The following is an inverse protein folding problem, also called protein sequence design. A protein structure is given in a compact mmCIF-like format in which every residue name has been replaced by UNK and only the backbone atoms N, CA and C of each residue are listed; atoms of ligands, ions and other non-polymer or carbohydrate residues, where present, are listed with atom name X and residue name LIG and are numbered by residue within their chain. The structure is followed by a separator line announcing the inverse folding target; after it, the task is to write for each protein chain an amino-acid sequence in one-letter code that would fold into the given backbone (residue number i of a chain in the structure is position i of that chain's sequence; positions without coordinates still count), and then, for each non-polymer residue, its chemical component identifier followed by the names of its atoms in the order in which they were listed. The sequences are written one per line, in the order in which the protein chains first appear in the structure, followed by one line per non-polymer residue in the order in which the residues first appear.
data_IF_093797744354
#
_entry.id   IF_093797744354
#
_cell.length_a   1.000
_cell.length_b   1.000
_cell.length_c   1.000
_cell.angle_alpha   90.00
_cell.angle_beta   90.00
_cell.angle_gamma   90.00
#
_symmetry.space_group_name_H-M   'P 1'
#
loop_
_entity.id
_entity.type
_entity.pdbx_description
1 polymer ?
#
# COMPACT_ATOMS: atom_id res chain seq x y z
N UNK A 1 5.85 4.88 8.79
CA UNK A 1 5.58 5.54 6.91
C UNK A 1 6.82 5.02 6.59
N UNK A 2 6.68 4.21 5.10
CA UNK A 2 7.92 4.62 3.97
C UNK A 2 7.93 5.64 3.87
N UNK A 3 9.25 5.59 3.78
CA UNK A 3 10.42 7.04 3.04
C UNK A 3 11.00 6.71 1.76
N UNK A 4 10.54 7.54 1.02
CA UNK A 4 11.40 6.88 -0.33
C UNK A 4 12.08 8.28 -1.14
N UNK A 5 13.26 8.18 -1.35
CA UNK A 5 14.18 9.44 -1.62
C UNK A 5 13.14 10.35 -3.09
N UNK A 6 13.06 11.46 -3.19
CA UNK A 6 12.76 11.68 -4.34
C UNK A 6 13.78 11.88 -5.54
N UNK A 7 14.74 11.67 -5.16
CA UNK A 7 15.80 11.23 -6.53
C UNK A 7 15.57 10.37 -7.74
N UNK A 8 15.81 8.86 -6.68
CA UNK A 8 15.80 7.51 -7.46
C UNK A 8 14.66 6.71 -6.69
N UNK A 9 13.67 7.56 -5.86
CA UNK A 9 12.46 5.98 -5.35
C UNK A 9 12.93 5.02 -4.07
N UNK A 10 14.60 5.48 -3.71
CA UNK A 10 14.93 3.96 -3.21
C UNK A 10 13.66 4.33 -1.72
N UNK A 11 13.61 3.31 -1.12
CA UNK A 11 13.58 3.50 0.16
C UNK A 11 14.42 3.63 1.36
N UNK A 12 14.24 4.18 1.90
CA UNK A 12 15.50 4.72 3.42
C UNK A 12 15.29 3.23 4.29
N UNK A 13 16.12 1.99 4.48
CA UNK A 13 16.06 0.96 5.22
C UNK A 13 17.33 1.34 6.47
N UNK A 14 16.96 0.19 7.41
CA UNK A 14 18.29 0.21 8.32
C UNK A 14 19.26 -0.78 7.46
N UNK A 15 20.30 -0.66 7.59
CA UNK A 15 21.42 -2.19 6.68
C UNK A 15 21.19 -3.02 7.62
N UNK A 16 21.13 -3.21 8.81
CA UNK A 16 21.52 -4.07 9.58
C UNK A 16 19.87 -4.85 9.78
N UNK A 17 18.89 -3.76 10.12
CA UNK A 17 17.38 -4.69 10.50
C UNK A 17 16.78 -4.78 9.26
N UNK A 18 17.21 -4.34 8.05
CA UNK A 18 16.76 -4.02 6.85
C UNK A 18 14.96 -3.63 7.13
N UNK A 19 14.55 -3.07 8.05
CA UNK A 19 13.74 -2.41 7.94
C UNK A 19 12.93 -1.03 7.83
N UNK A 20 12.38 -0.24 7.50
CA UNK A 20 12.32 0.95 6.76
C UNK A 20 12.51 1.87 7.92
N UNK A 21 13.30 2.79 7.94
CA UNK A 21 14.01 4.33 8.77
C UNK A 21 12.72 5.28 8.86
N UNK A 22 12.37 6.03 9.47
CA UNK A 22 11.66 6.90 10.33
C UNK A 22 12.33 8.30 10.31
N UNK A 23 11.69 9.26 9.72
CA UNK A 23 12.84 10.85 10.08
C UNK A 23 11.97 11.28 11.16
N UNK A 24 13.24 11.29 11.74
CA UNK A 24 12.63 12.06 13.74
C UNK A 24 12.73 13.63 13.18
N UNK A 25 12.78 14.49 14.34
CA UNK A 25 11.62 15.73 14.73
C UNK A 25 13.72 16.36 14.29
N UNK A 26 14.66 15.97 14.57
CA UNK A 26 16.27 16.54 14.50
C UNK A 26 16.29 16.32 12.83
N UNK A 27 15.95 16.04 11.86
CA UNK A 27 15.94 15.74 10.43
C UNK A 27 17.05 14.46 10.15
N UNK A 28 16.58 13.65 11.17
CA UNK A 28 17.48 12.10 10.82
C UNK A 28 16.95 10.95 10.72
N UNK A 29 17.00 10.06 9.72
CA UNK A 29 16.78 8.60 9.70
C UNK A 29 16.99 7.62 11.28
N UNK A 30 16.14 7.10 11.54
CA UNK A 30 16.39 6.36 12.79
C UNK A 30 15.55 4.98 12.27
N UNK A 31 16.62 3.93 12.81
CA UNK A 31 16.20 2.66 12.91
C UNK A 31 14.45 2.58 13.91
N UNK A 32 13.54 2.06 13.32
CA UNK A 32 12.26 1.89 14.53
C UNK A 32 12.48 1.01 15.98
N UNK A 33 13.49 -0.10 15.60
CA UNK A 33 14.00 -1.19 16.40
C UNK A 33 14.88 -1.23 16.96
N UNK A 34 15.92 -0.01 16.35
CA UNK A 34 17.46 -0.05 17.47
C UNK A 34 17.53 2.06 17.23
N UNK A 35 16.99 2.65 18.49
CA UNK A 35 17.20 4.18 18.28
C UNK A 35 19.39 4.26 17.54
N UNK A 36 20.22 3.34 18.58
CA UNK A 36 21.39 3.53 17.94
C UNK A 36 21.69 3.54 16.34
N UNK A 37 20.24 3.14 15.63
CA UNK A 37 20.96 2.83 14.23
C UNK A 37 20.26 4.53 14.07
N UNK A 38 21.19 5.33 13.88
CA UNK A 38 20.23 6.73 12.87
C UNK A 38 21.62 6.98 12.45
N UNK A 39 20.89 8.02 11.22
CA UNK A 39 22.04 8.54 9.88
C UNK A 39 21.64 9.93 9.32
N UNK A 40 22.28 10.84 8.74
CA UNK A 40 22.03 11.51 8.24
C UNK A 40 20.34 11.91 7.10
N UNK A 41 19.90 12.67 6.83
CA UNK A 41 18.68 12.23 5.86
C UNK A 41 19.88 12.42 4.24
N UNK A 42 20.32 11.39 4.11
CA UNK A 42 21.34 11.40 2.66
C UNK A 42 20.57 9.28 2.22
N UNK A 43 19.94 9.68 1.05
CA UNK A 43 19.99 8.73 -0.09
C UNK A 43 21.55 7.75 -0.11
N UNK A 44 21.44 6.65 0.55
CA UNK A 44 22.60 5.36 0.13
C UNK A 44 22.78 5.58 -1.58
N UNK A 45 22.33 5.09 -2.15
CA UNK A 45 21.76 4.99 -3.62
C UNK A 45 22.28 6.34 -4.54
N UNK A 46 21.94 7.23 -3.71
CA UNK A 46 22.04 8.83 -5.04
C UNK A 46 22.89 9.65 -4.59
N UNK A 47 22.65 9.80 -2.94
CA UNK A 47 23.11 10.97 -2.01
C UNK A 47 22.01 12.02 -1.93
N UNK A 48 21.21 12.38 -2.49
CA UNK A 48 19.75 13.17 -2.76
C UNK A 48 19.29 13.26 -1.20
N UNK A 49 19.27 14.20 -0.38
CA UNK A 49 19.26 14.74 0.90
C UNK A 49 17.17 15.08 1.04
N UNK A 50 16.46 14.38 0.41
CA UNK A 50 14.90 14.82 0.36
C UNK A 50 14.33 13.10 0.06
N UNK A 51 13.65 13.27 0.91
CA UNK A 51 12.49 12.39 1.05
C UNK A 51 11.21 11.78 1.27
N UNK A 52 10.60 11.75 0.14
CA UNK A 52 8.81 11.62 0.52
C UNK A 52 8.16 10.68 0.85
N UNK A 53 7.45 11.22 1.99
CA UNK A 53 6.44 10.16 2.67
C UNK A 53 5.69 9.78 1.42
N UNK A 54 5.64 7.87 1.14
CA UNK A 54 4.94 7.34 0.41
C UNK A 54 3.03 7.02 0.35
N UNK A 55 2.71 7.65 1.95
CA UNK A 55 1.52 7.68 2.11
C UNK A 55 1.12 8.69 1.70
N UNK A 56 0.32 8.37 0.31
CA UNK A 56 -0.86 9.46 -0.09
C UNK A 56 -2.19 9.24 0.95
N UNK A 57 -2.87 10.51 0.82
CA UNK A 57 -4.34 10.81 2.16
C UNK A 57 -4.97 9.96 0.86
N UNK A 58 -5.78 9.18 1.42
CA UNK A 58 -7.19 8.20 1.02
C UNK A 58 -7.81 9.48 -0.18
N UNK A 59 -7.98 10.40 0.65
CA UNK A 59 -8.90 11.73 -0.03
C UNK A 59 -8.21 12.16 -1.06
N UNK A 60 -6.85 12.00 -1.17
CA UNK A 60 -6.02 12.62 -2.23
C UNK A 60 -6.07 11.72 -3.53
N UNK A 61 -5.86 10.83 -3.07
CA UNK A 61 -5.83 9.18 -4.12
C UNK A 61 -7.85 9.74 -4.79
N UNK A 62 -8.33 9.53 -3.86
CA UNK A 62 -10.12 9.32 -4.63
C UNK A 62 -10.11 10.73 -5.48
N UNK A 63 -9.75 12.14 -4.96
CA UNK A 63 -9.60 13.39 -6.32
C UNK A 63 -9.05 13.33 -7.38
N UNK A 64 -7.61 12.08 -7.26
CA UNK A 64 -6.91 11.85 -8.87
C UNK A 64 -7.81 10.93 -9.46
N UNK A 65 -8.30 10.20 -8.99
CA UNK A 65 -9.28 9.10 -9.26
C UNK A 65 -10.07 9.20 -10.43
N UNK A 66 -11.13 9.94 -9.28
CA UNK A 66 -12.20 10.89 -10.04
C UNK A 66 -11.72 11.61 -11.19
N UNK A 67 -10.56 12.49 -11.18
CA UNK A 67 -10.50 13.62 -11.71
C UNK A 67 -10.02 12.25 -13.35
N UNK A 68 -9.18 11.29 -13.28
CA UNK A 68 -8.63 10.53 -14.18
C UNK A 68 -9.88 9.60 -14.81
N UNK A 69 -11.29 9.28 -14.01
CA UNK A 69 -12.02 8.25 -14.28
C UNK A 69 -13.35 8.90 -14.72
N UNK A 70 -13.49 10.56 -14.76
CA UNK A 70 -14.45 10.98 -14.94
C UNK A 70 -15.67 10.57 -14.28
N UNK A 71 -16.05 9.86 -13.52
CA UNK A 71 -17.04 9.48 -12.78
C UNK A 71 -16.72 9.39 -10.97
N UNK A 72 -17.62 9.33 -10.31
CA UNK A 72 -17.73 9.78 -9.13
C UNK A 72 -16.77 8.18 -8.08
N UNK A 73 -15.74 8.49 -7.36
CA UNK A 73 -15.17 7.71 -6.56
C UNK A 73 -15.79 7.77 -4.95
N UNK A 74 -16.11 6.38 -4.66
CA UNK A 74 -16.28 6.58 -3.20
C UNK A 74 -15.26 6.04 -1.77
N UNK A 75 -15.17 6.73 -1.11
CA UNK A 75 -13.89 7.44 -0.39
C UNK A 75 -14.96 5.89 0.84
N UNK A 76 -14.28 4.75 1.29
CA UNK A 76 -14.76 3.73 2.06
C UNK A 76 -13.78 3.52 3.21
N UNK A 77 -14.67 4.25 4.36
CA UNK A 77 -14.10 4.06 6.34
C UNK A 77 -15.28 3.21 6.28
N UNK A 78 -14.84 3.09 8.03
CA UNK A 78 -15.43 2.18 8.61
C UNK A 78 -16.90 2.35 9.07
N UNK A 79 -17.04 4.35 8.47
CA UNK A 79 -18.34 4.58 9.16
C UNK A 79 -19.32 4.49 7.61
N UNK A 80 -18.67 4.23 6.52
CA UNK A 80 -19.51 4.81 5.03
C UNK A 80 -20.93 3.66 4.92
N UNK A 81 -21.75 4.23 4.96
CA UNK A 81 -23.23 3.72 4.94
C UNK A 81 -23.45 2.43 3.93
N UNK A 82 -23.68 1.24 4.14
CA UNK A 82 -23.30 0.28 3.97
C UNK A 82 -24.57 0.13 2.43
N UNK A 83 -25.51 0.81 2.37
CA UNK A 83 -26.50 1.17 1.30
C UNK A 83 -25.66 2.15 0.00
N UNK A 84 -24.78 2.71 0.50
CA UNK A 84 -23.50 3.82 -0.55
C UNK A 84 -23.08 2.66 -1.15
N UNK A 85 -22.32 1.58 -0.87
CA UNK A 85 -21.46 0.46 -1.27
C UNK A 85 -22.71 -0.48 -2.01
N UNK A 86 -23.97 -1.17 -1.57
CA UNK A 86 -24.37 -1.80 -2.67
C UNK A 86 -25.57 -1.29 -3.35
N UNK A 87 -25.64 -0.42 -3.49
CA UNK A 87 -26.97 0.20 -3.87
C UNK A 87 -26.85 1.66 -4.75
N UNK A 88 -25.71 2.57 -3.96
CA UNK A 88 -25.58 3.73 -4.82
C UNK A 88 -24.48 3.86 -6.03
N UNK A 89 -24.61 3.02 -6.97
CA UNK A 89 -24.11 3.29 -7.95
C UNK A 89 -22.63 3.91 -8.42
N UNK A 90 -21.82 3.56 -7.47
CA UNK A 90 -20.62 4.24 -7.16
C UNK A 90 -19.99 2.69 -8.16
N UNK A 91 -19.30 2.82 -9.06
CA UNK A 91 -18.16 1.72 -9.42
C UNK A 91 -16.77 1.36 -9.64
N UNK A 92 -16.30 2.35 -8.41
CA UNK A 92 -15.08 2.75 -8.32
C UNK A 92 -14.93 3.19 -6.70
N UNK A 93 -14.13 2.37 -5.97
CA UNK A 93 -13.95 2.40 -4.45
C UNK A 93 -12.39 2.58 -3.74
N UNK A 94 -12.19 3.53 -3.22
CA UNK A 94 -11.16 3.95 -2.53
C UNK A 94 -10.93 3.68 -0.71
N UNK A 95 -10.00 3.49 -0.68
CA UNK A 95 -9.74 3.11 0.75
C UNK A 95 -8.91 2.56 1.45
N UNK A 96 -8.62 2.38 2.92
CA UNK A 96 -7.70 1.72 3.27
C UNK A 96 -8.45 0.00 3.66
N UNK A 97 -7.36 -0.71 4.38
CA UNK A 97 -8.17 -2.30 4.57
C UNK A 97 -9.67 -2.38 4.86
N UNK A 98 -10.44 -1.19 5.10
CA UNK A 98 -12.04 -1.11 5.37
C UNK A 98 -12.86 -1.61 3.94
N UNK A 99 -11.83 -0.99 3.12
CA UNK A 99 -12.55 -1.48 1.36
C UNK A 99 -12.52 -3.21 1.30
N UNK A 100 -11.74 -3.98 2.19
CA UNK A 100 -11.69 -5.31 1.75
C UNK A 100 -12.56 -6.09 2.68
N UNK A 101 -13.38 -5.10 3.82
CA UNK A 101 -14.77 -5.93 4.61
C UNK A 101 -15.25 -5.37 4.56
N UNK A 102 -15.66 -4.07 3.73
CA UNK A 102 -16.98 -3.41 3.74
C UNK A 102 -17.89 -4.07 2.38
N UNK A 103 -16.97 -4.26 1.19
CA UNK A 103 -17.44 -4.28 0.18
C UNK A 103 -17.89 -6.13 0.15
N UNK A 104 -18.94 -5.98 -0.31
CA UNK A 104 -19.78 -7.50 0.00
C UNK A 104 -20.17 -7.90 -1.87
N UNK A 105 -20.28 -7.30 -2.60
CA UNK A 105 -20.41 -7.48 -3.90
C UNK A 105 -18.86 -8.04 -5.01
N UNK A 106 -19.20 -8.50 -5.84
CA UNK A 106 -17.74 -8.75 -6.61
C UNK A 106 -17.58 -7.60 -7.78
N UNK A 107 -16.14 -7.50 -7.46
CA UNK A 107 -15.75 -6.78 -8.29
C UNK A 107 -14.59 -6.97 -9.38
N UNK A 108 -14.42 -5.96 -10.52
CA UNK A 108 -13.76 -6.71 -11.89
C UNK A 108 -11.90 -6.44 -11.46
N UNK A 109 -11.82 -5.48 -10.57
CA UNK A 109 -10.08 -5.08 -10.22
C UNK A 109 -10.23 -4.38 -9.32
N UNK A 110 -9.10 -5.32 -8.00
CA UNK A 110 -8.32 -4.58 -6.78
C UNK A 110 -7.32 -4.64 -7.04
N UNK A 111 -6.64 -3.05 -6.68
CA UNK A 111 -5.48 -2.45 -6.83
C UNK A 111 -4.58 -2.33 -5.56
N UNK A 112 -3.56 -2.45 -4.85
CA UNK A 112 -3.22 -2.17 -3.81
C UNK A 112 -2.12 -1.09 -4.25
N UNK A 113 -2.07 0.17 -3.97
CA UNK A 113 -1.28 1.00 -4.02
C UNK A 113 -0.25 0.84 -2.87
N UNK A 114 1.07 1.27 -3.42
CA UNK A 114 2.48 1.32 -2.08
C UNK A 114 1.86 -0.06 -1.04
N UNK A 115 1.80 -1.09 -1.77
CA UNK A 115 1.85 -2.30 -0.38
C UNK A 115 3.05 -2.85 0.01
N UNK A 116 4.02 -2.13 -0.17
CA UNK A 116 5.66 -2.16 0.74
C UNK A 116 5.16 -1.64 1.91
N UNK A 117 4.42 -0.78 1.92
CA UNK A 117 3.84 -0.70 3.72
C UNK A 117 3.56 -2.14 4.64
N UNK A 118 2.84 -2.90 3.75
CA UNK A 118 2.18 -4.29 4.68
C UNK A 118 3.40 -5.10 4.54
N UNK A 119 3.96 -5.30 2.98
CA UNK A 119 5.02 -6.17 3.03
C UNK A 119 6.63 -5.91 4.10
N UNK A 120 6.77 -4.44 4.48
CA UNK A 120 7.95 -3.90 5.09
C UNK A 120 7.61 -3.23 6.51
N UNK A 121 6.05 -3.93 6.71
CA UNK A 121 6.03 -3.53 8.29
C UNK A 121 6.83 -4.00 9.66
N UNK A 122 7.48 -3.03 10.04
CA UNK A 122 8.34 -3.86 11.26
C UNK A 122 7.30 -4.76 12.27
N UNK A 123 6.73 -5.35 11.58
CA UNK A 123 5.84 -6.53 13.05
C UNK A 123 6.23 -8.04 12.34
N UNK A 124 6.49 -8.65 13.45
CA UNK A 124 6.65 -10.29 13.62
C UNK A 124 5.78 -10.58 12.50
N UNK A 125 4.63 -10.90 11.82
CA UNK A 125 3.51 -11.19 11.22
C UNK A 125 3.64 -10.52 9.98
N UNK A 126 4.19 -9.47 9.41
CA UNK A 126 3.96 -8.92 8.44
C UNK A 126 3.58 -10.07 7.11
N UNK A 127 4.42 -10.48 6.57
CA UNK A 127 4.30 -11.47 5.87
C UNK A 127 2.68 -12.09 5.46
N UNK A 128 2.48 -12.60 6.69
CA UNK A 128 1.32 -13.14 7.40
C UNK A 128 0.40 -12.20 6.74
N UNK A 129 0.34 -11.24 7.71
CA UNK A 129 -0.77 -10.19 7.41
C UNK A 129 -1.00 -9.78 5.68
N UNK A 130 0.27 -9.25 4.77
CA UNK A 130 0.23 -8.94 3.58
C UNK A 130 -0.54 -10.21 2.72
N UNK A 131 0.36 -11.43 2.93
CA UNK A 131 -0.74 -12.59 2.73
C UNK A 131 -2.23 -12.50 2.84
N UNK A 132 -2.63 -12.37 3.93
CA UNK A 132 -4.08 -12.50 3.98
C UNK A 132 -4.71 -11.45 3.40
N UNK A 133 -4.18 -10.05 3.32
CA UNK A 133 -4.84 -9.20 2.25
C UNK A 133 -5.00 -9.53 0.93
N UNK A 134 -3.90 -9.94 0.61
CA UNK A 134 -4.50 -10.61 -1.16
C UNK A 134 -4.82 -11.52 -1.10
N UNK A 135 -5.33 -12.25 -0.15
CA UNK A 135 -6.42 -13.47 -0.13
C UNK A 135 -7.59 -13.00 -0.14
N UNK A 136 -7.76 -11.92 0.79
CA UNK A 136 -9.12 -11.39 1.05
C UNK A 136 -9.72 -10.69 -0.06
N UNK A 137 -8.48 -9.95 -0.90
CA UNK A 137 -8.86 -8.97 -2.06
C UNK A 137 -9.20 -10.25 -3.38
N UNK A 138 -8.12 -11.14 -3.58
CA UNK A 138 -8.94 -11.98 -4.33
C UNK A 138 -10.33 -12.59 -4.23
N UNK A 139 -10.84 -12.94 -3.00
CA UNK A 139 -12.28 -13.57 -2.34
C UNK A 139 -13.73 -12.17 -3.15
N UNK A 140 -12.68 -11.26 -3.22
CA UNK A 140 -13.97 -9.80 -3.68
C UNK A 140 -13.59 -9.76 -5.18
N UNK A 141 -13.03 -10.31 -5.77
CA UNK A 141 -13.12 -10.95 -7.99
C UNK A 141 -13.94 -11.91 -8.03
N UNK A 142 -14.22 -10.73 -9.46
CA UNK A 142 -14.91 -11.75 -10.28
C UNK A 142 -14.25 -13.21 -10.77
N UNK A 143 -14.58 -14.00 -11.67
CA UNK A 143 -13.71 -14.84 -12.24
C UNK A 143 -12.77 -14.47 -13.41
N UNK A 144 -11.65 -14.74 -13.48
CA UNK A 144 -10.53 -14.39 -14.29
C UNK A 144 -11.39 -14.21 -16.06
N UNK A 145 -11.97 -14.82 -16.46
CA UNK A 145 -12.84 -14.75 -17.70
C UNK A 145 -13.85 -13.72 -18.04
N UNK A 146 -14.39 -13.43 -16.31
CA UNK A 146 -14.87 -12.13 -16.54
C UNK A 146 -14.11 -10.68 -16.49
N UNK A 147 -13.00 -11.02 -16.19
CA UNK A 147 -11.86 -9.85 -16.41
C UNK A 147 -11.36 -9.42 -14.72
N UNK A 148 -11.68 -10.49 -13.98
CA UNK A 148 -11.29 -10.38 -12.55
C UNK A 148 -9.76 -10.37 -12.63
N UNK A 149 -9.09 -9.12 -11.61
CA UNK A 149 -7.76 -9.14 -11.93
C UNK A 149 -6.86 -8.13 -10.34
N UNK A 150 -6.73 -8.49 -9.92
CA UNK A 150 -5.71 -8.47 -8.76
C UNK A 150 -3.85 -7.90 -9.39
N UNK A 151 -4.26 -6.05 -8.68
CA UNK A 151 -2.76 -5.73 -8.96
C UNK A 151 -2.36 -5.57 -7.44
N UNK A 152 -0.66 -5.20 -7.94
CA UNK A 152 -0.33 -4.68 -6.49
C UNK A 152 0.87 -3.51 -7.27
N UNK A 153 0.61 -2.68 -6.66
CA UNK A 153 1.96 -1.48 -7.02
C UNK A 153 2.66 -1.46 -5.96
N UNK A 154 4.06 -2.32 -6.28
CA UNK A 154 5.33 -2.73 -4.89
C UNK A 154 6.39 -2.58 -5.81
N UNK A 155 7.82 -1.97 -5.01
CA UNK A 155 8.91 -2.00 -4.87
C UNK A 155 10.02 -3.39 -5.40
N UNK A 156 9.33 -4.05 -4.47
CA UNK A 156 9.74 -5.65 -3.76
C UNK A 156 9.22 -6.52 -4.99
N UNK A 157 9.18 -6.66 -5.78
CA UNK A 157 8.22 -7.12 -6.92
C UNK A 157 8.96 -8.99 -6.22
N UNK A 158 9.97 -9.01 -6.50
CA UNK A 158 10.53 -10.24 -5.21
C UNK A 158 10.19 -10.74 -4.18
N UNK A 159 8.94 -10.15 -3.61
CA UNK A 159 8.87 -10.65 -2.18
C UNK A 159 8.36 -11.31 -2.05
N UNK A 160 8.69 -12.65 -1.02
CA UNK A 160 8.39 -13.56 -0.96
C UNK A 160 6.73 -13.74 -0.97
N UNK A 161 5.94 -13.37 -0.27
CA UNK A 161 4.77 -13.16 -0.46
C UNK A 161 4.15 -13.24 -1.83
N UNK A 162 4.64 -12.08 -2.97
CA UNK A 162 3.98 -11.70 -3.55
C UNK A 162 4.79 -13.11 -4.82
N UNK A 163 5.70 -13.28 -4.78
CA UNK A 163 6.21 -14.92 -5.35
C UNK A 163 5.17 -15.97 -5.01
N UNK A 164 4.80 -15.71 -4.03
CA UNK A 164 3.68 -17.42 -3.47
C UNK A 164 2.25 -17.07 -3.83
N UNK A 165 1.91 -15.89 -3.87
CA UNK A 165 0.26 -15.03 -4.64
C UNK A 165 1.04 -15.72 -6.57
N UNK A 166 1.71 -15.27 -7.17
CA UNK A 166 2.09 -15.57 -8.26
C UNK A 166 2.09 -16.87 -8.90
N UNK A 167 2.41 -17.63 -8.12
CA UNK A 167 2.95 -18.79 -8.23
C UNK A 167 1.95 -20.15 -7.49
N UNK A 168 0.60 -19.56 -6.75
CA UNK A 168 -0.52 -20.23 -6.46
C UNK A 168 -1.23 -20.49 -7.73
N UNK A 169 -1.50 -22.08 -7.65
CA UNK A 169 -2.59 -22.62 -8.39
C UNK A 169 -3.74 -22.28 -8.23
#
# INVERSE_FOLDING_TARGET
RLLACDGCGELARCEEHRVPMVQDVDDRLRCPLDEAHSRPVVCDSCGATRFRNLRAGVSRVREELEALAGRPVLEVTTETDAGLLDGGGASVFVGTEAVLHRIQRRVARVVFLEFDQELLAPRMRASEQAMALLVRASRLLGPRSAGGRLMVQTRQPDHEVLQAVLHAD
#
